data_IF_956340179284
#
_entry.id   IF_956340179284
#
_cell.length_a   1.000
_cell.length_b   1.000
_cell.length_c   1.000
_cell.angle_alpha   90.00
_cell.angle_beta   90.00
_cell.angle_gamma   90.00
#
_symmetry.space_group_name_H-M   'P 1'
#
loop_
_entity.id
_entity.type
_entity.pdbx_description
1 polymer ?
#
# COMPACT_ATOMS: atom_id res chain seq x y z
N UNK A 1 -14.19 -2.15 10.04
CA UNK A 1 -13.55 -2.10 8.32
C UNK A 1 -12.03 -2.96 8.34
N UNK A 2 -11.51 -2.87 8.88
CA UNK A 2 -10.21 -3.78 8.93
C UNK A 2 -10.50 -5.15 8.72
N UNK A 3 -11.09 -5.35 10.21
CA UNK A 3 -11.78 -7.23 10.46
C UNK A 3 -12.63 -8.13 9.77
N UNK A 4 -13.63 -7.00 8.80
CA UNK A 4 -14.46 -7.05 7.68
C UNK A 4 -13.26 -7.91 6.22
N UNK A 5 -12.62 -6.79 5.96
CA UNK A 5 -11.56 -7.13 5.14
C UNK A 5 -10.63 -8.29 5.17
N UNK A 6 -9.84 -8.72 6.56
CA UNK A 6 -9.60 -10.08 7.11
C UNK A 6 -10.63 -11.24 6.97
N UNK A 7 -11.47 -11.01 6.91
CA UNK A 7 -13.06 -12.18 6.58
C UNK A 7 -12.99 -12.27 5.49
N UNK A 8 -12.43 -11.62 4.23
CA UNK A 8 -12.73 -11.55 2.93
C UNK A 8 -14.10 -10.67 2.59
N UNK A 9 -14.92 -9.74 3.35
CA UNK A 9 -15.97 -8.85 3.35
C UNK A 9 -15.28 -7.61 2.82
N UNK A 10 -16.25 -7.09 1.87
CA UNK A 10 -16.05 -5.56 1.40
C UNK A 10 -17.10 -4.97 2.71
N UNK A 11 -16.27 -4.07 3.20
CA UNK A 11 -16.74 -3.42 4.40
C UNK A 11 -17.94 -2.05 3.38
N UNK A 12 -19.24 -1.67 4.20
CA UNK A 12 -19.60 -0.63 3.82
C UNK A 12 -18.81 0.58 3.93
N UNK A 13 -18.83 0.74 4.59
CA UNK A 13 -17.76 1.85 5.56
C UNK A 13 -16.83 1.53 5.78
N UNK A 14 -15.81 1.86 4.31
CA UNK A 14 -14.10 0.98 4.54
C UNK A 14 -13.76 2.29 5.32
N UNK A 15 -12.49 1.84 6.04
CA UNK A 15 -11.07 2.62 6.01
C UNK A 15 -10.77 3.74 4.84
N UNK A 16 -10.60 4.92 4.60
CA UNK A 16 -10.45 5.65 3.33
C UNK A 16 -8.71 6.33 3.88
N UNK A 17 -7.93 6.30 3.41
CA UNK A 17 -6.80 7.24 3.14
C UNK A 17 -6.88 7.71 2.09
N UNK A 18 -7.02 9.17 2.29
CA UNK A 18 -6.82 10.21 1.58
C UNK A 18 -6.40 11.47 1.89
N UNK A 19 -5.14 11.86 0.53
CA UNK A 19 -4.15 12.88 0.40
C UNK A 19 -4.85 13.48 -0.70
N UNK A 20 -4.35 15.16 -0.71
CA UNK A 20 -4.57 16.25 -1.69
C UNK A 20 -3.65 16.47 -2.10
N UNK A 21 -2.21 16.14 -2.99
CA UNK A 21 -1.24 16.21 -3.12
C UNK A 21 -0.84 17.77 -3.74
N UNK A 22 -2.00 18.62 -4.51
CA UNK A 22 -2.02 19.53 -5.36
C UNK A 22 -2.06 21.26 -3.85
N UNK A 23 -2.18 20.50 -2.65
CA UNK A 23 -2.06 21.81 -1.71
C UNK A 23 -0.65 21.66 -1.49
N UNK A 24 0.38 20.98 -1.87
CA UNK A 24 1.68 20.88 -1.27
C UNK A 24 2.32 21.25 -2.96
N UNK A 25 2.03 20.53 -3.56
CA UNK A 25 2.78 21.19 -5.32
C UNK A 25 1.54 21.31 -6.12
N UNK A 26 1.68 22.43 -6.57
CA UNK A 26 0.44 23.44 -7.43
C UNK A 26 0.67 22.68 -8.63
N UNK A 27 2.20 22.05 -9.14
CA UNK A 27 1.98 21.63 -10.57
C UNK A 27 1.34 20.50 -11.21
N UNK A 28 0.92 19.71 -9.61
CA UNK A 28 -0.10 18.33 -10.08
C UNK A 28 -1.70 18.86 -10.23
N UNK A 29 -1.88 20.03 -10.53
CA UNK A 29 -3.37 20.31 -10.89
C UNK A 29 -3.43 21.87 -11.59
N UNK A 30 -4.20 21.98 -12.72
CA UNK A 30 -4.71 22.91 -13.21
C UNK A 30 -4.75 24.53 -12.33
N UNK A 31 -4.55 25.48 -12.52
CA UNK A 31 -4.91 26.66 -11.51
C UNK A 31 -6.32 26.47 -11.33
N UNK A 32 -6.51 26.52 -9.84
CA UNK A 32 -8.31 26.53 -9.18
C UNK A 32 -8.70 25.18 -8.85
N UNK A 33 -8.29 24.00 -9.56
CA UNK A 33 -8.11 22.75 -9.23
C UNK A 33 -6.99 22.24 -8.28
N UNK A 34 -7.82 20.78 -8.05
CA UNK A 34 -6.91 19.55 -7.05
C UNK A 34 -7.13 18.72 -7.56
N UNK A 35 -6.12 17.99 -7.01
CA UNK A 35 -6.13 16.55 -7.01
C UNK A 35 -6.21 15.92 -5.95
N UNK A 36 -7.08 14.93 -5.50
CA UNK A 36 -7.34 14.36 -4.17
C UNK A 36 -7.20 12.58 -4.55
N UNK A 37 -6.78 11.74 -3.93
CA UNK A 37 -6.37 10.57 -4.19
C UNK A 37 -6.66 10.02 -2.79
N UNK A 38 -7.33 8.40 -3.21
CA UNK A 38 -7.74 7.83 -2.11
C UNK A 38 -7.49 6.21 -1.81
N UNK A 39 -7.53 5.99 -0.64
CA UNK A 39 -7.80 4.56 -1.16
C UNK A 39 -8.52 3.61 -0.31
N UNK A 40 -8.33 2.44 -0.14
CA UNK A 40 -9.37 1.23 0.88
C UNK A 40 -8.52 0.13 0.61
N UNK A 41 -8.60 -0.90 1.64
CA UNK A 41 -8.27 -2.01 1.69
C UNK A 41 -9.41 -2.54 1.41
N UNK A 42 -8.97 -3.78 0.83
CA UNK A 42 -10.07 -4.62 -0.05
C UNK A 42 -9.56 -6.28 0.15
N UNK A 43 -10.53 -7.38 0.42
CA UNK A 43 -9.63 -8.53 0.08
C UNK A 43 -9.00 -8.52 -0.63
N UNK A 44 -7.62 -9.38 -0.99
CA UNK A 44 -6.78 -9.56 -2.12
C UNK A 44 -7.36 -10.05 -3.14
N UNK A 45 -7.11 -9.61 -4.74
CA UNK A 45 -7.34 -10.19 -5.61
C UNK A 45 -8.94 -9.82 -5.51
N UNK A 46 -9.46 -9.12 -4.90
CA UNK A 46 -11.27 -8.52 -5.28
C UNK A 46 -11.54 -7.33 -6.44
N UNK A 47 -12.48 -7.81 -7.28
CA UNK A 47 -12.99 -7.46 -8.41
C UNK A 47 -13.94 -6.59 -7.96
N UNK A 48 -14.25 -5.91 -7.37
CA UNK A 48 -15.77 -5.14 -6.19
C UNK A 48 -14.98 -3.58 -6.77
N UNK A 49 -16.04 -2.74 -7.35
CA UNK A 49 -15.66 -1.40 -7.56
C UNK A 49 -16.35 -0.95 -6.01
N UNK A 50 -14.93 -0.38 -4.96
CA UNK A 50 -15.35 0.51 -4.10
C UNK A 50 -15.13 1.74 -4.05
N UNK A 51 -15.51 2.59 -5.28
CA UNK A 51 -15.76 3.78 -5.71
C UNK A 51 -16.80 4.75 -4.96
N UNK A 52 -17.62 4.33 -4.87
CA UNK A 52 -19.09 4.58 -3.79
C UNK A 52 -18.78 4.63 -2.80
N UNK A 53 -18.29 3.64 -1.73
CA UNK A 53 -18.36 3.27 -0.60
C UNK A 53 -17.23 4.63 -0.04
N UNK A 54 -16.02 4.70 -1.27
CA UNK A 54 -14.51 5.61 -0.90
C UNK A 54 -15.86 6.64 -1.02
N UNK A 55 -16.16 7.58 -2.08
CA UNK A 55 -16.92 8.43 -2.00
C UNK A 55 -17.48 8.99 -1.19
N UNK A 56 -18.26 8.18 -0.74
CA UNK A 56 -19.60 8.21 0.44
C UNK A 56 -18.73 8.48 1.91
N UNK A 57 -17.43 7.89 2.10
CA UNK A 57 -16.93 8.46 3.15
C UNK A 57 -16.14 9.50 3.32
N UNK A 58 -15.82 10.29 2.03
CA UNK A 58 -15.37 11.42 1.79
C UNK A 58 -15.98 12.40 2.49
N UNK A 59 -17.92 12.35 1.76
CA UNK A 59 -18.85 12.81 1.78
C UNK A 59 -19.27 12.83 3.22
N UNK A 60 -19.25 11.85 4.02
CA UNK A 60 -19.72 12.06 5.17
C UNK A 60 -18.98 13.12 6.03
N UNK A 61 -17.65 13.44 5.81
CA UNK A 61 -16.76 14.03 6.54
C UNK A 61 -16.54 15.39 5.64
N UNK A 62 -16.94 15.64 4.51
CA UNK A 62 -16.45 16.49 3.66
C UNK A 62 -18.03 16.92 2.83
N UNK A 63 -19.50 17.35 3.73
CA UNK A 63 -20.37 17.38 2.80
C UNK A 63 -20.08 18.59 1.26
N UNK A 64 -20.80 17.43 -0.12
CA UNK A 64 -20.70 18.74 -1.22
C UNK A 64 -19.59 18.24 -1.87
N UNK A 65 -18.62 16.65 -1.58
CA UNK A 65 -17.05 16.43 -2.14
C UNK A 65 -18.00 16.12 -3.25
N UNK A 66 -18.79 15.11 -3.36
CA UNK A 66 -19.19 13.96 -4.75
C UNK A 66 -19.68 15.18 -6.02
N UNK A 67 -20.12 16.54 -5.42
CA UNK A 67 -20.42 17.68 -6.75
C UNK A 67 -19.21 18.34 -7.06
N UNK A 68 -17.98 18.32 -6.66
CA UNK A 68 -16.65 18.48 -7.28
C UNK A 68 -15.94 17.40 -7.71
N UNK A 69 -16.40 16.54 -7.82
CA UNK A 69 -15.33 15.61 -8.59
C UNK A 69 -15.67 16.01 -10.41
N UNK A 70 -14.66 16.45 -10.78
CA UNK A 70 -14.68 16.81 -12.24
C UNK A 70 -14.21 15.75 -13.30
N UNK A 71 -13.26 14.54 -12.81
CA UNK A 71 -12.99 13.21 -13.31
C UNK A 71 -12.78 12.75 -12.28
N UNK A 72 -13.01 11.29 -12.25
CA UNK A 72 -11.94 10.45 -11.58
C UNK A 72 -10.83 9.02 -12.69
N UNK A 73 -10.31 8.24 -12.14
CA UNK A 73 -9.30 6.98 -12.38
C UNK A 73 -9.51 6.23 -10.99
N UNK A 74 -9.44 5.33 -11.41
CA UNK A 74 -9.80 3.86 -10.24
C UNK A 74 -8.99 2.28 -10.64
N UNK A 75 -8.13 2.11 -9.78
CA UNK A 75 -7.63 1.13 -10.10
C UNK A 75 -7.87 0.15 -9.31
N UNK A 76 -8.45 -0.84 -9.79
CA UNK A 76 -8.73 -2.04 -8.97
C UNK A 76 -7.57 -3.02 -8.66
N UNK A 77 -7.66 -3.98 -8.04
CA UNK A 77 -6.57 -4.53 -7.09
C UNK A 77 -5.82 -5.27 -8.71
N UNK A 78 -7.13 -6.10 -9.63
CA UNK A 78 -6.36 -6.62 -10.75
C UNK A 78 -5.83 -5.64 -11.90
N UNK A 79 -6.17 -4.54 -11.85
CA UNK A 79 -5.39 -3.34 -12.70
C UNK A 79 -4.33 -3.09 -11.88
N UNK A 80 -3.92 -3.03 -10.48
CA UNK A 80 -2.93 -2.77 -9.89
C UNK A 80 -2.06 -4.09 -10.02
N UNK A 81 -2.05 -5.30 -10.40
CA UNK A 81 -1.33 -6.54 -10.71
C UNK A 81 -0.89 -6.24 -11.74
N UNK A 82 -2.02 -5.82 -12.91
CA UNK A 82 -1.01 -5.97 -14.31
C UNK A 82 -0.39 -4.50 -14.72
N UNK A 83 -0.35 -3.54 -13.81
CA UNK A 83 0.53 -1.73 -13.77
C UNK A 83 1.98 -3.00 -13.66
N UNK A 84 2.24 -4.11 -12.34
CA UNK A 84 3.17 -4.19 -11.65
C UNK A 84 2.70 -4.81 -10.85
N UNK A 85 3.82 -6.44 -11.92
CA UNK A 85 3.64 -7.77 -11.49
C UNK A 85 3.99 -8.48 -9.76
N UNK A 86 4.88 -7.11 -9.09
CA UNK A 86 4.65 -7.98 -7.91
C UNK A 86 3.84 -7.43 -6.78
N UNK A 87 2.73 -6.82 -7.62
CA UNK A 87 1.58 -6.65 -7.06
C UNK A 87 0.51 -7.42 -7.32
N UNK A 88 0.90 -9.15 -6.23
CA UNK A 88 -0.13 -10.22 -6.20
C UNK A 88 -0.99 -9.53 -5.60
N UNK A 89 -2.60 -9.98 -6.49
CA UNK A 89 -3.69 -9.59 -6.19
C UNK A 89 -3.91 -8.11 -6.07
N UNK A 90 -3.08 -6.92 -6.40
CA UNK A 90 -3.56 -5.72 -6.20
C UNK A 90 -2.56 -5.36 -4.72
N UNK A 91 -1.71 -6.27 -3.98
CA UNK A 91 -1.03 -6.26 -2.50
C UNK A 91 0.43 -4.95 -2.82
N UNK A 92 0.16 -4.08 -2.16
CA UNK A 92 1.29 -2.96 -2.52
C UNK A 92 2.51 -3.06 -1.56
N UNK A 93 1.49 -4.01 -0.50
CA UNK A 93 3.34 -3.99 0.83
C UNK A 93 3.81 -5.06 0.74
N UNK A 94 4.06 -6.37 -0.38
CA UNK A 94 4.74 -7.09 -0.24
C UNK A 94 4.17 -8.32 0.77
N UNK A 95 3.22 -8.49 1.17
CA UNK A 95 2.76 -9.37 1.91
C UNK A 95 1.87 -8.92 3.28
N UNK A 96 1.17 -9.44 4.16
CA UNK A 96 0.15 -8.84 4.95
C UNK A 96 0.88 -8.42 6.04
N UNK A 97 1.03 -7.51 6.74
CA UNK A 97 1.23 -6.32 8.20
C UNK A 97 0.59 -6.42 9.21
N UNK A 98 0.54 -8.17 10.24
CA UNK A 98 0.51 -8.51 11.13
C UNK A 98 1.63 -8.62 12.31
N UNK A 99 1.18 -9.15 13.38
CA UNK A 99 2.48 -9.16 14.54
C UNK A 99 2.85 -10.13 14.05
N UNK A 100 2.59 -11.78 13.56
CA UNK A 100 2.90 -12.62 13.13
C UNK A 100 4.38 -12.23 11.72
N UNK A 101 4.00 -11.57 11.57
CA UNK A 101 4.81 -11.31 9.78
C UNK A 101 6.14 -10.29 10.36
N UNK A 102 6.02 -9.51 11.34
CA UNK A 102 7.26 -8.52 11.77
C UNK A 102 8.66 -9.79 11.86
N UNK A 103 7.94 -10.84 12.16
CA UNK A 103 9.07 -11.76 12.92
C UNK A 103 9.14 -13.13 11.75
N UNK A 104 8.23 -13.10 10.77
CA UNK A 104 8.89 -14.27 9.48
C UNK A 104 8.18 -13.31 7.87
N UNK A 105 8.41 -12.35 7.90
CA UNK A 105 9.03 -12.12 6.46
C UNK A 105 10.13 -11.72 6.13
N UNK A 106 10.66 -12.20 4.80
CA UNK A 106 9.52 -12.81 3.95
C UNK A 106 9.97 -14.26 3.85
N UNK A 107 10.45 -14.73 4.72
CA UNK A 107 10.39 -15.91 5.46
C UNK A 107 11.17 -16.26 6.60
N UNK A 108 10.69 -17.48 7.25
CA UNK A 108 11.21 -17.67 9.02
C UNK A 108 12.99 -17.41 8.91
N UNK A 109 13.33 -16.44 9.28
CA UNK A 109 14.79 -17.10 9.48
C UNK A 109 15.57 -15.95 10.71
N UNK A 110 16.58 -16.00 11.33
CA UNK A 110 17.19 -15.06 11.87
C UNK A 110 17.19 -14.03 11.27
N UNK A 111 17.86 -13.80 9.86
CA UNK A 111 18.57 -12.77 9.16
C UNK A 111 17.79 -12.39 8.17
N UNK A 112 16.48 -12.16 8.28
CA UNK A 112 15.29 -11.97 7.19
C UNK A 112 15.96 -11.21 5.71
N UNK A 113 17.21 -10.64 5.62
CA UNK A 113 17.86 -9.99 4.56
C UNK A 113 18.84 -10.93 3.64
N UNK A 114 18.85 -12.13 4.36
CA UNK A 114 20.14 -12.98 3.99
C UNK A 114 19.08 -13.68 2.97
N UNK A 115 19.95 -14.69 2.02
CA UNK A 115 19.37 -15.58 1.09
C UNK A 115 19.98 -16.75 1.12
N UNK A 116 19.73 -17.88 0.55
CA UNK A 116 20.72 -19.49 0.76
C UNK A 116 21.44 -19.30 -0.01
N UNK A 117 21.82 -18.05 -0.94
CA UNK A 117 23.09 -17.35 -1.85
C UNK A 117 23.42 -17.01 -0.89
N UNK A 118 25.09 -16.96 -0.27
CA UNK A 118 25.59 -15.81 1.14
C UNK A 118 26.33 -14.65 0.15
N UNK A 119 25.76 -14.69 -0.94
CA UNK A 119 26.38 -13.28 -1.49
C UNK A 119 25.27 -12.17 -2.24
N UNK A 120 23.78 -13.21 -2.10
CA UNK A 120 23.00 -12.23 -2.14
C UNK A 120 22.27 -12.10 -1.25
N UNK A 121 21.57 -10.56 -1.19
CA UNK A 121 20.29 -9.83 0.26
C UNK A 121 19.70 -9.54 -0.47
N UNK A 122 18.13 -8.77 0.84
CA UNK A 122 17.15 -8.88 -0.05
C UNK A 122 17.03 -7.83 1.07
N UNK A 123 16.88 -6.54 -0.03
CA UNK A 123 15.82 -5.50 0.59
C UNK A 123 14.71 -4.84 0.19
N UNK A 124 13.71 -4.51 0.60
CA UNK A 124 12.27 -4.71 -0.17
C UNK A 124 11.87 -3.99 0.93
N UNK A 125 10.36 -4.11 1.01
CA UNK A 125 8.96 -3.93 1.80
C UNK A 125 8.14 -5.02 1.75
N UNK A 126 8.89 -6.55 1.67
CA UNK A 126 8.75 -7.93 2.10
C UNK A 126 9.16 -7.88 3.26
N UNK A 127 10.79 -6.89 3.65
CA UNK A 127 11.35 -7.45 4.65
C UNK A 127 11.03 -6.26 6.00
N UNK A 128 11.76 -6.54 6.69
CA UNK A 128 11.59 -5.57 8.23
C UNK A 128 12.24 -4.55 7.85
N UNK A 129 11.72 -3.13 8.32
CA UNK A 129 10.45 -3.09 9.08
C UNK A 129 8.86 -3.03 8.36
N UNK A 130 9.52 -2.93 6.79
CA UNK A 130 7.99 -2.99 6.07
C UNK A 130 7.96 -2.23 5.01
N UNK A 131 6.85 -1.85 4.64
CA UNK A 131 6.53 -0.83 3.52
C UNK A 131 6.97 0.82 3.81
N UNK A 132 7.37 1.97 3.13
CA UNK A 132 7.34 3.31 4.01
C UNK A 132 8.26 3.98 3.08
N UNK A 133 8.32 5.03 3.19
CA UNK A 133 9.62 6.02 2.78
C UNK A 133 10.53 6.22 3.77
N UNK A 134 11.49 5.55 4.63
CA UNK A 134 12.61 5.64 5.40
C UNK A 134 13.50 4.84 4.89
N UNK A 135 13.63 3.88 3.91
CA UNK A 135 14.56 3.41 3.78
C UNK A 135 15.30 2.11 4.53
N UNK A 136 14.81 1.60 5.26
CA UNK A 136 15.26 1.15 6.70
C UNK A 136 15.22 -0.68 5.97
N UNK A 137 14.77 -1.30 5.16
CA UNK A 137 14.98 -2.04 4.66
C UNK A 137 15.99 -2.26 3.74
N UNK A 138 16.51 -1.57 3.42
CA UNK A 138 18.08 -0.95 2.53
C UNK A 138 19.14 -1.01 3.53
N UNK A 139 19.19 -0.04 4.75
CA UNK A 139 20.04 0.02 5.64
C UNK A 139 20.33 -1.11 6.72
N UNK A 140 19.14 -2.07 7.20
CA UNK A 140 19.67 -3.27 7.64
C UNK A 140 20.12 -4.73 6.49
N UNK A 141 19.73 -4.33 5.25
CA UNK A 141 20.43 -5.17 4.19
C UNK A 141 21.41 -4.98 4.24
N UNK A 142 22.00 -3.73 3.92
CA UNK A 142 23.06 -3.52 4.29
C UNK A 142 24.03 -3.98 5.33
N UNK A 143 23.73 -3.32 6.18
CA UNK A 143 24.24 -4.21 7.78
C UNK A 143 24.46 -5.50 7.64
N UNK A 144 23.73 -6.34 7.28
CA UNK A 144 23.70 -7.76 6.83
C UNK A 144 24.77 -8.32 6.35
N UNK A 145 24.60 -7.40 4.75
CA UNK A 145 25.99 -7.55 3.71
C UNK A 145 27.40 -7.69 4.70
N UNK A 146 27.05 -6.62 5.44
CA UNK A 146 28.63 -6.39 5.88
C UNK A 146 29.12 -7.19 7.05
N UNK A 147 27.96 -7.42 7.80
CA UNK A 147 28.61 -8.65 9.06
C UNK A 147 29.19 -10.09 7.92
N UNK A 148 28.66 -10.44 7.02
CA UNK A 148 29.25 -11.28 6.11
C UNK A 148 30.33 -11.36 5.54
N UNK A 149 30.79 -10.20 5.39
CA UNK A 149 32.17 -9.50 4.48
C UNK A 149 33.60 -9.61 5.44
N UNK A 150 32.88 -9.65 7.28
CA UNK A 150 33.77 -10.01 7.92
C UNK A 150 34.41 -11.13 8.80
#
# INVERSE_FOLDING_TARGET
AEGAVWRGEHPERPFVLLAQPSLFDASRAPEGKHTAWAYCHVPNGSTVDMTEQIEGQVERFAPGFRARILARHVMAPAAMERYNANYIGGDISGGVSDAAQLFTRPAVRIDPYSTPDPQLFICSASTPPGGGVHGMCGYWAARSALRRLK
#
